data_IF_885594263414
#
_entry.id   IF_885594263414
#
_cell.length_a   1.000
_cell.length_b   1.000
_cell.length_c   1.000
_cell.angle_alpha   90.00
_cell.angle_beta   90.00
_cell.angle_gamma   90.00
#
_symmetry.space_group_name_H-M   'P 1'
#
loop_
_entity.id
_entity.type
_entity.pdbx_description
1 polymer ?
#
# COMPACT_ATOMS: atom_id res chain seq x y z
N UNK A 1 0.35 -63.77 40.50
CA UNK A 1 1.47 -62.82 41.03
C UNK A 1 2.12 -62.29 40.36
N UNK A 2 2.14 -61.06 39.68
CA UNK A 2 0.99 -59.73 39.32
C UNK A 2 1.21 -59.31 38.11
N UNK A 3 0.25 -59.11 37.38
CA UNK A 3 -0.05 -58.57 35.91
C UNK A 3 0.00 -57.25 36.29
N UNK A 4 0.99 -56.15 36.13
CA UNK A 4 0.53 -54.50 36.04
C UNK A 4 0.54 -54.41 34.49
N UNK A 5 -0.48 -53.91 34.25
CA UNK A 5 -0.69 -52.98 33.01
C UNK A 5 -0.72 -51.80 33.26
N UNK A 6 0.20 -50.81 32.75
CA UNK A 6 0.62 -49.82 32.98
C UNK A 6 -0.89 -48.94 31.81
N UNK A 7 -1.72 -48.62 32.56
CA UNK A 7 -2.54 -47.73 31.01
C UNK A 7 -1.66 -46.53 30.50
N UNK A 8 -1.78 -46.85 29.31
CA UNK A 8 -1.21 -46.08 28.49
C UNK A 8 -2.38 -44.92 28.34
N UNK A 9 -2.81 -43.85 29.01
CA UNK A 9 -3.88 -42.48 28.95
C UNK A 9 -3.35 -42.25 27.68
N UNK A 10 -4.54 -42.39 26.13
CA UNK A 10 -4.15 -41.62 25.02
C UNK A 10 -4.42 -40.07 25.22
N UNK A 11 -3.61 -39.52 25.88
CA UNK A 11 -3.40 -38.12 25.74
C UNK A 11 -3.21 -37.08 24.57
N UNK A 12 -4.06 -37.81 23.11
CA UNK A 12 -3.57 -37.00 22.16
C UNK A 12 -4.80 -35.75 21.17
N UNK A 13 -6.17 -35.77 22.11
CA UNK A 13 -6.74 -35.06 21.54
C UNK A 13 -6.96 -33.73 21.81
N UNK A 14 -6.11 -32.63 22.54
CA UNK A 14 -6.26 -31.46 22.14
C UNK A 14 -4.93 -30.61 21.21
N UNK A 15 -4.83 -30.62 20.27
CA UNK A 15 -4.34 -30.16 19.28
C UNK A 15 -5.55 -29.30 18.68
N UNK A 16 -6.53 -28.62 19.29
CA UNK A 16 -7.53 -27.58 18.18
C UNK A 16 -6.49 -26.79 17.67
N UNK A 17 -6.23 -26.72 16.22
CA UNK A 17 -5.82 -25.12 15.50
C UNK A 17 -6.62 -24.40 15.97
N UNK A 18 -6.41 -23.06 16.38
CA UNK A 18 -7.34 -21.83 16.42
C UNK A 18 -6.94 -21.09 15.43
N UNK A 19 -7.81 -21.59 14.35
CA UNK A 19 -8.01 -20.43 13.77
C UNK A 19 -7.51 -18.64 14.20
N UNK A 20 -6.39 -18.37 13.82
CA UNK A 20 -6.06 -16.96 14.36
C UNK A 20 -6.37 -15.72 13.69
N UNK A 21 -7.80 -15.87 14.68
CA UNK A 21 -8.49 -14.25 14.24
C UNK A 21 -7.58 -13.29 14.60
N UNK A 22 -7.41 -12.22 13.31
CA UNK A 22 -6.00 -11.01 13.91
C UNK A 22 -7.41 -10.26 14.18
N UNK A 23 -6.67 -9.52 15.52
CA UNK A 23 -6.97 -8.45 15.85
C UNK A 23 -7.85 -7.16 14.92
N UNK A 24 -7.68 -7.01 13.77
CA UNK A 24 -7.95 -5.91 13.00
C UNK A 24 -8.31 -7.34 11.47
N UNK A 25 -8.99 -6.38 10.58
CA UNK A 25 -8.96 -6.66 9.10
C UNK A 25 -8.14 -6.40 8.17
N UNK A 26 -7.21 -7.00 7.17
CA UNK A 26 -6.90 -6.46 6.35
C UNK A 26 -7.16 -6.16 5.29
N UNK A 27 -7.55 -4.52 4.87
CA UNK A 27 -8.62 -4.59 3.87
C UNK A 27 -7.19 -4.09 2.65
N UNK A 28 -7.29 -4.63 1.33
CA UNK A 28 -6.59 -4.33 0.45
C UNK A 28 -6.25 -2.77 0.56
N UNK A 29 -5.47 -2.44 -0.69
CA UNK A 29 -5.88 -1.02 -0.94
C UNK A 29 -6.65 -1.05 -2.48
N UNK A 30 -7.34 0.29 -2.54
CA UNK A 30 -8.60 0.53 -3.51
C UNK A 30 -7.40 1.24 -5.35
N UNK A 31 -6.05 1.15 -4.56
CA UNK A 31 -5.39 1.95 -5.77
C UNK A 31 -3.85 1.24 -5.52
N UNK A 32 -3.46 1.02 -6.86
CA UNK A 32 -1.97 0.92 -6.67
C UNK A 32 -1.20 1.95 -7.42
N UNK A 33 -0.19 2.29 -6.95
CA UNK A 33 0.80 3.31 -7.28
C UNK A 33 2.11 3.15 -7.59
N UNK A 34 2.87 3.38 -8.53
CA UNK A 34 4.00 3.46 -8.54
C UNK A 34 4.68 5.25 -8.72
N UNK A 35 5.26 5.35 -7.86
CA UNK A 35 6.22 6.39 -7.32
C UNK A 35 7.16 6.57 -7.81
N UNK A 36 8.00 7.44 -8.96
CA UNK A 36 9.23 7.46 -9.32
C UNK A 36 9.41 8.78 -8.92
N UNK A 37 10.90 9.37 -8.48
CA UNK A 37 11.55 10.41 -8.14
C UNK A 37 12.44 10.36 -9.78
N UNK A 38 12.05 11.81 -10.27
CA UNK A 38 12.30 12.58 -11.28
C UNK A 38 13.89 13.33 -11.19
N UNK A 39 14.87 13.06 -11.92
CA UNK A 39 15.99 13.50 -12.06
C UNK A 39 16.19 14.72 -13.44
N UNK A 40 14.96 15.86 -12.70
CA UNK A 40 14.92 17.09 -12.75
C UNK A 40 15.74 18.30 -12.29
N UNK A 41 16.96 17.63 -12.55
CA UNK A 41 18.08 18.73 -12.91
C UNK A 41 18.67 20.45 -12.21
N UNK A 42 17.57 20.80 -11.40
CA UNK A 42 17.87 22.14 -10.66
C UNK A 42 17.58 21.88 -9.09
N UNK A 43 19.12 21.98 -8.32
CA UNK A 43 19.12 21.39 -6.79
C UNK A 43 18.44 22.32 -6.17
N UNK A 44 17.39 23.42 -6.55
CA UNK A 44 16.40 24.37 -5.83
C UNK A 44 14.79 23.19 -5.54
N UNK A 45 14.55 21.89 -6.35
CA UNK A 45 13.80 21.77 -6.78
C UNK A 45 13.69 20.01 -6.18
N UNK A 46 12.74 19.22 -5.93
CA UNK A 46 12.41 17.50 -5.69
C UNK A 46 11.20 17.37 -6.50
N UNK A 47 10.85 16.67 -7.53
CA UNK A 47 9.97 16.61 -8.07
C UNK A 47 10.05 14.88 -7.91
N UNK A 48 8.57 14.04 -8.26
CA UNK A 48 8.11 13.24 -8.51
C UNK A 48 6.99 13.08 -9.51
N UNK A 49 6.99 11.56 -9.81
CA UNK A 49 5.91 11.41 -10.75
C UNK A 49 4.99 9.99 -10.09
N UNK A 50 4.29 10.53 -9.70
CA UNK A 50 3.34 9.10 -9.50
C UNK A 50 2.02 8.56 -10.27
N UNK A 51 1.66 7.11 -10.83
CA UNK A 51 1.25 7.14 -11.63
C UNK A 51 -0.39 5.79 -10.28
N UNK A 52 -1.36 6.16 -10.55
CA UNK A 52 -2.41 5.61 -9.86
C UNK A 52 -3.42 5.08 -10.75
N UNK A 53 -3.41 3.24 -10.60
CA UNK A 53 -4.43 2.38 -11.00
C UNK A 53 -5.20 1.82 -10.28
N UNK A 54 -5.91 1.21 -10.62
CA UNK A 54 -7.39 0.18 -10.41
C UNK A 54 -6.51 -1.16 -10.60
N UNK A 55 -6.68 -2.23 -10.16
CA UNK A 55 -6.07 -3.39 -10.38
C UNK A 55 -6.73 -4.38 -10.49
N UNK A 56 -8.03 -4.88 -11.67
CA UNK A 56 -9.00 -6.03 -11.88
C UNK A 56 -7.92 -7.59 -11.87
N UNK A 57 -8.24 -7.93 -10.96
CA UNK A 57 -7.48 -9.37 -10.80
C UNK A 57 -8.48 -10.60 -11.38
N UNK A 58 -9.31 -10.10 -11.33
CA UNK A 58 -10.39 -11.62 -12.02
C UNK A 58 -10.62 -12.42 -12.60
N UNK A 59 -8.91 -12.04 -13.88
CA UNK A 59 -8.38 -12.86 -14.71
C UNK A 59 -7.06 -13.20 -14.79
N UNK A 60 -6.43 -13.04 -13.08
CA UNK A 60 -4.69 -13.03 -13.01
C UNK A 60 -4.32 -14.04 -13.73
N UNK A 61 -4.99 -15.44 -13.59
CA UNK A 61 -3.87 -16.97 -13.97
C UNK A 61 -4.52 -17.04 -15.56
N UNK A 62 -5.26 -16.24 -15.80
CA UNK A 62 -5.38 -16.39 -17.77
C UNK A 62 -3.70 -15.73 -18.53
N UNK A 63 -3.12 -16.59 -19.11
CA UNK A 63 -2.25 -15.98 -19.43
C UNK A 63 -2.35 -15.34 -20.77
N UNK A 64 -3.10 -15.06 -21.24
CA UNK A 64 -3.62 -14.39 -22.20
C UNK A 64 -3.97 -12.73 -21.77
N UNK A 65 -4.96 -12.62 -20.34
CA UNK A 65 -5.35 -11.62 -20.35
C UNK A 65 -4.49 -10.95 -18.64
N UNK A 66 -4.77 -11.74 -17.77
CA UNK A 66 -3.75 -11.55 -16.68
C UNK A 66 -4.57 -10.36 -15.74
N UNK A 67 -3.38 -9.60 -15.32
CA UNK A 67 -4.42 -7.96 -13.83
C UNK A 67 -4.70 -7.07 -15.11
N UNK A 68 -5.35 -6.47 -14.91
CA UNK A 68 -5.69 -5.36 -15.82
C UNK A 68 -5.56 -3.90 -15.17
N UNK A 69 -4.68 -3.27 -15.63
CA UNK A 69 -4.60 -1.99 -15.05
C UNK A 69 -4.72 -0.58 -15.20
N UNK A 70 -6.22 -0.49 -14.57
CA UNK A 70 -7.23 1.25 -15.27
C UNK A 70 -6.44 2.40 -14.46
N UNK A 71 -6.05 3.23 -15.28
CA UNK A 71 -5.94 4.63 -15.01
C UNK A 71 -6.53 5.15 -13.59
N UNK A 72 -6.50 5.94 -12.77
CA UNK A 72 -7.94 6.66 -12.32
C UNK A 72 -7.54 8.49 -12.27
N UNK A 73 -7.89 8.74 -13.00
CA UNK A 73 -7.98 9.96 -13.52
C UNK A 73 -8.52 10.64 -12.02
N UNK A 74 -8.66 12.66 -12.15
CA UNK A 74 -9.27 12.94 -11.08
C UNK A 74 -9.13 12.75 -9.76
N UNK A 75 -8.15 11.69 -9.42
CA UNK A 75 -7.75 11.38 -8.06
C UNK A 75 -7.02 12.56 -7.41
N UNK A 76 -7.75 12.97 -6.20
CA UNK A 76 -7.08 13.91 -4.91
C UNK A 76 -6.85 13.28 -4.03
N UNK A 77 -5.19 13.64 -3.94
CA UNK A 77 -3.92 13.02 -3.48
C UNK A 77 -3.38 14.11 -2.51
N UNK A 78 -3.42 13.82 -1.19
CA UNK A 78 -2.79 14.42 -0.26
C UNK A 78 -1.50 14.09 0.72
N UNK A 79 -0.12 14.75 0.58
CA UNK A 79 1.04 14.42 0.48
C UNK A 79 1.64 14.92 1.63
N UNK A 80 1.93 14.00 2.72
CA UNK A 80 2.82 14.43 4.17
C UNK A 80 3.98 14.06 4.49
N UNK A 81 4.81 14.90 5.21
CA UNK A 81 5.94 14.41 5.39
C UNK A 81 5.89 13.17 6.36
N UNK A 82 6.70 12.33 6.93
CA UNK A 82 6.85 11.28 7.39
C UNK A 82 6.17 11.77 9.16
N UNK A 83 6.14 12.64 9.70
CA UNK A 83 5.45 13.86 10.93
C UNK A 83 4.55 14.35 10.35
N UNK A 84 3.60 13.69 9.58
CA UNK A 84 2.30 14.16 9.43
C UNK A 84 2.25 15.44 8.76
N UNK A 85 2.87 16.27 8.32
CA UNK A 85 2.91 17.79 7.98
C UNK A 85 2.86 17.91 6.49
N UNK A 86 1.43 18.53 6.54
CA UNK A 86 0.73 18.22 4.38
C UNK A 86 1.80 19.32 4.17
N UNK A 87 2.52 18.67 2.89
CA UNK A 87 3.24 19.46 1.93
C UNK A 87 2.28 19.72 0.87
N UNK A 88 1.61 19.24 0.51
CA UNK A 88 0.61 19.68 -0.51
C UNK A 88 -0.57 19.06 -1.18
N UNK A 89 -1.19 19.20 -1.64
CA UNK A 89 -2.91 18.54 -2.55
C UNK A 89 -2.55 18.84 -3.91
N UNK A 90 -2.79 17.50 -4.57
CA UNK A 90 -2.49 17.35 -5.91
C UNK A 90 -3.45 16.45 -6.00
N UNK A 91 -4.09 16.24 -7.86
CA UNK A 91 -4.54 15.35 -8.60
C UNK A 91 -4.21 14.98 -9.52
N UNK A 92 -4.82 13.59 -9.97
CA UNK A 92 -4.29 12.98 -10.97
C UNK A 92 -5.05 13.72 -12.54
N UNK A 93 -3.85 13.73 -13.44
CA UNK A 93 -4.53 13.92 -15.00
C UNK A 93 -5.82 12.51 -15.51
N UNK A 94 -5.88 12.70 -16.65
CA UNK A 94 -6.95 11.52 -17.55
C UNK A 94 -6.10 10.23 -17.76
N UNK A 95 -4.59 10.14 -17.28
CA UNK A 95 -4.14 8.67 -17.22
C UNK A 95 -3.40 8.22 -16.18
N UNK A 96 -4.21 9.12 -14.97
CA UNK A 96 -3.92 8.49 -13.79
C UNK A 96 -2.72 8.72 -13.11
N UNK A 97 -1.83 10.07 -13.26
CA UNK A 97 -0.70 10.67 -13.37
C UNK A 97 -0.90 11.95 -12.92
N UNK A 98 -0.06 11.89 -11.28
CA UNK A 98 0.10 13.06 -10.42
C UNK A 98 1.92 13.44 -10.90
N UNK A 99 2.28 14.82 -10.96
CA UNK A 99 3.14 15.47 -10.91
C UNK A 99 3.41 15.95 -9.85
N UNK A 100 4.23 16.32 -8.80
CA UNK A 100 4.90 15.95 -7.53
C UNK A 100 6.13 17.57 -8.08
N UNK A 101 6.15 18.84 -7.63
CA UNK A 101 7.14 19.45 -7.79
C UNK A 101 7.26 20.39 -6.25
N UNK A 102 8.41 19.96 -5.44
CA UNK A 102 8.71 20.36 -4.08
C UNK A 102 9.91 21.20 -4.21
N UNK A 103 9.78 22.59 -3.39
CA UNK A 103 11.10 22.67 -2.83
C UNK A 103 11.90 22.20 -1.96
N UNK A 104 13.29 22.11 -2.66
CA UNK A 104 14.06 21.21 -1.65
C UNK A 104 14.06 21.67 -0.27
N UNK A 105 13.81 22.85 0.40
CA UNK A 105 13.57 23.36 1.50
C UNK A 105 12.70 22.65 2.29
N UNK A 106 11.35 22.30 1.60
CA UNK A 106 10.25 21.56 2.41
C UNK A 106 10.27 20.37 2.56
N UNK A 107 11.68 19.72 2.10
CA UNK A 107 11.81 18.63 2.63
C UNK A 107 13.14 18.21 3.51
N UNK A 108 13.75 19.08 3.75
CA UNK A 108 14.60 19.48 5.14
C UNK A 108 14.14 18.28 6.44
N UNK A 109 14.71 17.60 6.78
CA UNK A 109 14.57 16.82 7.33
C UNK A 109 13.42 15.21 6.96
N UNK A 110 12.61 15.74 6.32
CA UNK A 110 11.83 14.29 5.55
C UNK A 110 12.62 13.47 4.84
N UNK A 111 12.06 12.34 5.58
CA UNK A 111 12.80 11.00 4.71
C UNK A 111 12.03 10.18 3.87
N UNK A 112 10.29 10.51 3.79
CA UNK A 112 9.54 9.54 3.34
C UNK A 112 8.27 10.94 3.13
N UNK A 113 7.59 10.21 1.92
CA UNK A 113 6.49 11.07 1.77
C UNK A 113 5.68 10.07 1.85
N UNK A 114 4.38 10.21 2.05
CA UNK A 114 3.04 9.55 2.15
C UNK A 114 1.97 10.22 1.25
N UNK A 115 1.66 9.70 0.19
CA UNK A 115 0.78 10.13 -0.67
C UNK A 115 -0.36 8.98 0.07
N UNK A 116 -1.89 10.10 0.08
CA UNK A 116 -2.78 9.30 0.78
C UNK A 116 -4.35 10.27 -0.18
N UNK A 117 -5.35 9.34 -0.38
CA UNK A 117 -6.61 9.89 -0.71
C UNK A 117 -7.32 8.99 -0.46
N UNK A 118 -8.60 8.70 -1.32
CA UNK A 118 -10.28 8.26 -0.95
C UNK A 118 -9.83 7.71 -2.55
N UNK A 119 -10.80 6.77 -2.33
CA UNK A 119 -10.88 6.08 -4.23
C UNK A 119 -12.06 4.92 -3.95
N UNK A 120 -12.90 4.98 -4.51
CA UNK A 120 -14.35 4.01 -4.10
C UNK A 120 -14.81 3.71 -3.10
N UNK A 121 -14.88 4.77 -2.01
CA UNK A 121 -15.35 5.03 -0.56
C UNK A 121 -14.06 4.79 0.45
N UNK A 122 -12.77 4.14 -0.05
CA UNK A 122 -11.83 3.11 0.54
C UNK A 122 -11.07 4.46 0.98
N UNK A 123 -10.24 4.33 2.07
CA UNK A 123 -8.96 5.47 1.97
C UNK A 123 -7.60 4.81 1.91
N UNK A 124 -6.23 5.18 1.40
CA UNK A 124 -5.50 4.79 1.22
C UNK A 124 -4.25 5.59 1.80
N UNK A 125 -3.18 4.75 1.47
CA UNK A 125 -1.85 5.43 1.73
C UNK A 125 -0.80 4.60 1.23
N UNK A 126 0.16 5.15 0.78
CA UNK A 126 1.49 4.54 -0.30
C UNK A 126 2.64 5.54 0.40
N UNK A 127 3.62 4.85 0.76
CA UNK A 127 4.67 5.42 0.98
C UNK A 127 5.83 5.42 0.22
N UNK A 128 6.57 6.81 0.04
CA UNK A 128 7.60 6.76 -1.08
C UNK A 128 8.77 7.21 0.04
N UNK A 129 10.23 6.39 0.13
CA UNK A 129 11.62 7.01 0.62
C UNK A 129 12.08 7.73 -0.22
N UNK A 130 12.68 9.04 0.09
CA UNK A 130 13.68 9.93 -0.72
C UNK A 130 14.65 9.87 -1.28
#
# INVERSE_FOLDING_TARGET
>A
MNFRILLFLPLTFLCSCLDDELAFTVVASPVNAEVEKLDDGTGDSVSYRATFTELDKENILDVNIGIIATPVPDLELNIYSQTQDLLTTITTDENGKALLNLPATSLSGVTRLEWSGTHNGAAFRILTNL
#
